data_IF_865574489581
#
_entry.id   IF_865574489581
#
_cell.length_a   1.000
_cell.length_b   1.000
_cell.length_c   1.000
_cell.angle_alpha   90.00
_cell.angle_beta   90.00
_cell.angle_gamma   90.00
#
_symmetry.space_group_name_H-M   'P 1'
#
loop_
_entity.id
_entity.type
_entity.pdbx_description
1 polymer ?
#
# COMPACT_ATOMS: atom_id res chain seq x y z
N UNK A 1 -25.17 -0.39 14.81
CA UNK A 1 -23.66 -0.37 14.38
C UNK A 1 -23.54 -1.30 13.21
N UNK A 2 -23.26 -0.37 12.37
CA UNK A 2 -23.03 -0.72 10.86
C UNK A 2 -21.75 -2.19 10.76
N UNK A 3 -22.00 -3.38 10.29
CA UNK A 3 -21.26 -4.51 9.66
C UNK A 3 -20.19 -4.59 9.26
N UNK A 4 -20.06 -3.19 8.88
CA UNK A 4 -19.35 -2.50 7.42
C UNK A 4 -17.54 -2.62 7.91
N UNK A 5 -16.87 -3.75 7.71
CA UNK A 5 -15.17 -4.37 8.16
C UNK A 5 -14.25 -2.44 8.05
N UNK A 6 -13.78 -1.97 9.15
CA UNK A 6 -13.23 -0.53 8.54
C UNK A 6 -12.51 -1.09 7.08
N UNK A 7 -12.62 -0.08 6.40
CA UNK A 7 -12.09 0.30 5.64
C UNK A 7 -11.05 1.46 4.74
N UNK A 8 -10.24 1.50 4.48
CA UNK A 8 -9.65 2.86 3.93
C UNK A 8 -9.42 2.66 2.17
N UNK A 9 -9.52 4.15 1.51
CA UNK A 9 -9.54 3.93 0.09
C UNK A 9 -8.77 4.75 -0.19
N UNK A 10 -8.15 4.45 -1.34
CA UNK A 10 -7.58 5.32 -2.23
C UNK A 10 -8.56 5.97 -3.30
N UNK A 11 -8.63 7.42 -3.21
CA UNK A 11 -9.01 8.04 -4.47
C UNK A 11 -8.29 8.68 -4.95
N UNK A 12 -7.77 8.41 -6.32
CA UNK A 12 -6.54 8.94 -7.24
C UNK A 12 -5.20 8.84 -6.13
N UNK A 13 -4.79 10.34 -5.56
CA UNK A 13 -3.72 10.25 -4.89
C UNK A 13 -3.80 10.82 -3.32
N UNK A 14 -5.41 10.48 -2.98
CA UNK A 14 -5.86 10.43 -1.32
C UNK A 14 -6.14 9.35 -0.70
N UNK A 15 -5.96 9.00 0.66
CA UNK A 15 -6.25 7.65 1.18
C UNK A 15 -7.71 8.07 2.10
N UNK A 16 -8.42 7.73 2.01
CA UNK A 16 -9.62 8.11 3.41
C UNK A 16 -9.86 7.09 4.01
N UNK A 17 -10.22 7.20 5.44
CA UNK A 17 -10.85 6.02 5.90
C UNK A 17 -12.53 5.87 6.05
N UNK A 18 -13.00 4.71 6.85
CA UNK A 18 -14.53 4.48 6.05
C UNK A 18 -15.26 5.72 6.81
N UNK A 19 -15.50 6.56 7.91
CA UNK A 19 -15.70 8.10 7.87
C UNK A 19 -15.45 8.83 6.86
N UNK A 20 -14.81 8.71 5.90
CA UNK A 20 -14.05 10.06 5.26
C UNK A 20 -13.35 10.82 5.37
N UNK A 21 -12.70 11.04 6.56
CA UNK A 21 -11.57 11.19 6.94
C UNK A 21 -10.05 11.66 6.29
N UNK A 22 -9.81 12.12 5.62
CA UNK A 22 -8.15 12.07 4.82
C UNK A 22 -7.12 11.22 6.01
N UNK A 23 -6.61 10.12 5.57
CA UNK A 23 -5.54 10.09 6.64
C UNK A 23 -4.19 10.11 5.66
N UNK A 24 -4.22 10.01 4.16
CA UNK A 24 -2.55 10.49 3.27
C UNK A 24 -3.02 10.92 2.20
N UNK A 25 -1.61 11.64 1.49
CA UNK A 25 -1.86 12.16 0.43
C UNK A 25 -0.46 11.62 -0.39
N UNK A 26 -0.82 11.36 -1.34
CA UNK A 26 0.26 11.43 -2.50
C UNK A 26 0.67 12.93 -3.47
N UNK A 27 1.48 13.58 -3.34
CA UNK A 27 2.20 14.09 -4.33
C UNK A 27 3.59 14.36 -4.33
N UNK A 28 3.75 14.03 -5.91
CA UNK A 28 5.24 14.01 -6.94
C UNK A 28 5.42 12.56 -5.69
N UNK A 29 7.11 12.99 -5.20
CA UNK A 29 7.76 11.71 -4.60
C UNK A 29 7.31 11.68 -2.95
N UNK A 30 6.36 12.06 -2.64
CA UNK A 30 6.17 12.17 -0.99
C UNK A 30 4.78 12.03 -0.55
N UNK A 31 5.03 10.85 -0.12
CA UNK A 31 3.61 10.76 1.15
C UNK A 31 3.48 10.95 2.22
N UNK A 32 2.50 11.93 2.37
CA UNK A 32 1.72 12.99 3.59
C UNK A 32 1.09 12.20 4.75
N UNK A 33 1.45 11.66 5.46
CA UNK A 33 0.61 10.70 6.72
C UNK A 33 0.65 11.65 7.79
N UNK A 34 -0.92 12.03 8.43
CA UNK A 34 -0.87 12.80 9.74
C UNK A 34 0.09 13.85 10.39
N UNK A 35 1.10 14.68 9.42
CA UNK A 35 2.18 15.31 9.18
C UNK A 35 3.27 14.49 9.46
N UNK A 36 3.49 13.48 9.01
CA UNK A 36 4.90 12.78 8.74
C UNK A 36 4.67 12.51 7.45
N UNK A 37 6.21 12.54 6.87
CA UNK A 37 6.63 12.30 5.62
C UNK A 37 6.91 11.40 4.95
N UNK A 38 7.20 10.55 4.30
CA UNK A 38 8.33 9.62 3.55
C UNK A 38 8.45 10.07 1.84
N UNK A 39 9.58 9.69 1.87
CA UNK A 39 10.04 9.99 0.13
C UNK A 39 9.97 8.90 -0.26
N UNK A 40 9.33 8.89 -1.37
CA UNK A 40 9.57 7.79 -1.90
C UNK A 40 9.87 7.15 -3.54
N UNK A 41 10.63 6.55 -3.79
CA UNK A 41 11.59 6.38 -4.90
C UNK A 41 10.89 4.79 -5.61
N UNK A 42 10.14 5.00 -6.86
CA UNK A 42 9.87 3.72 -7.37
C UNK A 42 10.71 3.12 -8.78
N UNK A 43 10.99 2.15 -8.80
CA UNK A 43 11.54 1.64 -10.16
C UNK A 43 10.87 1.20 -10.32
N UNK A 44 9.85 1.18 -11.59
CA UNK A 44 8.52 0.35 -11.93
C UNK A 44 9.58 0.17 -13.61
N UNK A 45 9.93 -1.54 -13.63
CA UNK A 45 10.49 -2.19 -15.08
C UNK A 45 9.68 -2.99 -15.76
N UNK A 46 9.86 -3.30 -16.51
CA UNK A 46 8.87 -4.61 -17.39
C UNK A 46 9.07 -6.15 -16.68
N UNK A 47 10.51 -5.97 -16.06
CA UNK A 47 10.68 -7.30 -15.61
C UNK A 47 10.93 -6.94 -14.06
N UNK A 48 11.14 -6.04 -13.51
CA UNK A 48 11.15 -5.62 -12.05
C UNK A 48 10.24 -4.68 -11.54
N UNK A 49 9.90 -4.78 -10.67
CA UNK A 49 9.02 -3.27 -9.19
C UNK A 49 9.89 -3.68 -8.31
N UNK A 50 10.54 -2.69 -7.47
CA UNK A 50 11.34 -2.11 -6.47
C UNK A 50 10.17 -0.31 -6.22
N UNK A 51 9.87 -0.41 -5.03
CA UNK A 51 9.53 0.90 -3.85
C UNK A 51 10.32 1.10 -2.87
N UNK A 52 11.02 1.98 -2.08
CA UNK A 52 11.75 2.44 -1.52
C UNK A 52 11.29 4.12 -0.86
N UNK A 53 10.99 3.55 0.68
CA UNK A 53 10.73 5.27 0.95
C UNK A 53 11.52 5.83 2.45
N UNK A 54 11.74 6.64 2.38
CA UNK A 54 12.32 6.96 3.65
C UNK A 54 11.64 8.36 4.48
N UNK A 55 11.43 7.85 5.33
CA UNK A 55 10.51 8.87 6.54
C UNK A 55 11.39 10.02 7.04
N UNK A 56 10.69 11.09 7.52
CA UNK A 56 11.91 12.27 7.82
C UNK A 56 12.48 11.56 9.22
N UNK A 57 12.45 10.66 9.90
CA UNK A 57 13.52 10.21 11.51
C UNK A 57 14.11 9.08 10.68
N UNK A 58 14.41 8.83 9.39
CA UNK A 58 15.12 8.28 8.70
C UNK A 58 14.93 6.59 9.03
N UNK A 59 13.67 5.83 9.02
CA UNK A 59 13.28 4.76 9.25
C UNK A 59 13.19 4.43 7.48
N UNK A 60 13.45 3.40 7.02
CA UNK A 60 13.30 3.22 5.96
C UNK A 60 12.34 1.99 5.20
N UNK A 61 11.46 2.06 4.27
CA UNK A 61 10.61 1.22 4.09
C UNK A 61 11.08 0.24 2.72
N UNK A 62 10.55 -0.55 2.33
CA UNK A 62 10.87 -1.21 1.00
C UNK A 62 9.79 -2.41 0.77
N UNK A 63 9.54 -1.90 -0.77
CA UNK A 63 8.93 -3.35 -1.26
C UNK A 63 9.53 -3.75 -2.66
N UNK A 64 9.90 -5.20 -2.63
CA UNK A 64 9.82 -5.38 -3.98
C UNK A 64 9.63 -6.89 -4.34
N UNK A 65 9.77 -7.62 -5.87
CA UNK A 65 8.72 -8.51 -6.26
C UNK A 65 10.17 -9.49 -5.69
N UNK A 66 9.27 -10.57 -5.26
CA UNK A 66 9.86 -12.10 -5.01
C UNK A 66 9.79 -12.75 -6.42
N UNK A 67 10.84 -12.92 -7.00
CA UNK A 67 10.80 -13.59 -8.39
C UNK A 67 10.73 -12.91 -9.35
N UNK A 68 10.73 -14.04 -10.80
CA UNK A 68 10.12 -13.09 -11.83
C UNK A 68 8.61 -12.55 -12.20
N UNK A 69 7.64 -12.75 -11.19
CA UNK A 69 6.91 -12.00 -11.57
C UNK A 69 6.55 -11.07 -10.30
N UNK A 70 5.21 -10.30 -10.37
CA UNK A 70 4.70 -9.47 -9.19
C UNK A 70 3.89 -10.38 -8.83
N UNK A 71 3.84 -11.65 -8.59
CA UNK A 71 2.63 -11.87 -7.86
C UNK A 71 3.24 -11.90 -6.39
N UNK A 72 4.49 -12.11 -5.88
CA UNK A 72 4.48 -12.24 -5.05
C UNK A 72 5.50 -10.55 -4.43
N UNK A 73 5.39 -9.72 -3.63
CA UNK A 73 6.10 -9.07 -2.97
C UNK A 73 6.45 -9.28 -1.68
N UNK A 74 7.99 -8.80 -1.25
CA UNK A 74 8.39 -8.88 0.16
C UNK A 74 8.77 -7.36 0.80
N UNK A 75 8.23 -7.48 1.66
CA UNK A 75 8.39 -5.98 2.01
C UNK A 75 8.88 -5.71 3.51
N UNK A 76 9.71 -4.57 3.78
CA UNK A 76 10.15 -4.44 5.02
C UNK A 76 9.99 -2.80 5.27
N UNK A 77 9.14 -2.81 6.66
CA UNK A 77 9.16 -1.23 7.16
C UNK A 77 9.72 -1.32 8.59
N UNK A 78 11.03 -0.55 8.30
CA UNK A 78 12.02 -0.73 9.75
C UNK A 78 11.99 -2.07 9.74
N UNK A 79 12.24 -2.53 11.23
CA UNK A 79 12.10 -4.07 11.66
C UNK A 79 10.68 -4.72 11.57
N UNK A 80 10.32 -4.26 11.08
CA UNK A 80 8.33 -5.09 10.39
C UNK A 80 8.42 -5.46 8.79
N UNK A 81 8.39 -6.98 8.57
CA UNK A 81 8.35 -7.66 7.88
C UNK A 81 7.24 -7.84 7.28
N UNK A 82 6.93 -8.15 5.94
CA UNK A 82 5.64 -7.91 5.15
C UNK A 82 5.27 -9.00 4.00
N UNK A 83 4.66 -9.96 3.55
CA UNK A 83 4.84 -10.66 2.16
C UNK A 83 2.83 -9.70 1.92
N UNK A 84 3.32 -9.49 0.36
CA UNK A 84 2.18 -8.79 -0.32
C UNK A 84 1.84 -9.63 -1.65
N UNK A 85 0.62 -10.46 -1.24
CA UNK A 85 0.75 -12.17 -2.25
C UNK A 85 -0.64 -11.44 -2.78
N UNK A 86 -0.82 -11.68 -4.22
CA UNK A 86 -1.58 -12.10 -4.69
C UNK A 86 -2.97 -13.27 -4.67
N UNK A 87 -4.02 -12.56 -4.71
CA UNK A 87 -5.44 -13.20 -4.17
C UNK A 87 -5.39 -14.50 -5.73
N UNK A 88 -5.28 -13.92 -6.61
CA UNK A 88 -5.58 -14.48 -8.08
C UNK A 88 -4.64 -13.81 -9.29
N UNK A 89 -4.53 -14.97 -9.73
CA UNK A 89 -3.79 -14.33 -11.03
C UNK A 89 -4.60 -13.18 -12.14
N UNK A 90 -6.11 -13.61 -11.81
CA UNK A 90 -6.96 -12.60 -12.49
C UNK A 90 -7.52 -11.44 -12.04
N UNK A 91 -7.15 -11.52 -10.85
CA UNK A 91 -7.91 -9.90 -9.96
C UNK A 91 -6.73 -9.49 -8.98
N UNK A 92 -6.41 -8.63 -9.38
CA UNK A 92 -4.98 -7.89 -8.79
C UNK A 92 -5.42 -7.47 -6.97
N UNK A 93 -5.99 -8.28 -6.29
CA UNK A 93 -6.21 -8.12 -5.17
C UNK A 93 -4.74 -8.54 -4.57
N UNK A 94 -4.73 -7.70 -3.54
CA UNK A 94 -3.28 -8.95 -2.52
C UNK A 94 -4.04 -8.93 -1.29
N UNK A 95 -3.37 -9.67 -0.39
CA UNK A 95 -3.56 -9.93 0.90
C UNK A 95 -2.09 -9.24 1.29
N UNK A 96 -1.90 -8.48 2.22
CA UNK A 96 -0.78 -8.50 3.04
C UNK A 96 -0.53 -9.17 4.43
N UNK A 97 0.29 -9.57 4.48
CA UNK A 97 0.64 -10.94 5.40
C UNK A 97 1.50 -10.54 6.59
N UNK A 98 1.41 -10.21 8.06
CA UNK A 98 2.37 -9.66 8.76
C UNK A 98 3.09 -11.79 8.95
N UNK A 99 3.84 -11.78 10.58
CA UNK A 99 4.32 -12.89 10.82
C UNK A 99 3.23 -13.99 11.41
N UNK A 100 1.99 -13.08 11.95
CA UNK A 100 0.90 -14.22 12.67
C UNK A 100 -0.30 -14.76 11.24
N UNK A 101 -0.25 -14.14 10.73
CA UNK A 101 -1.05 -14.13 9.34
C UNK A 101 -1.54 -12.47 8.51
N UNK A 102 -2.76 -13.10 7.44
CA UNK A 102 -3.58 -11.85 7.04
C UNK A 102 -3.60 -10.57 8.29
N UNK A 103 -3.14 -9.43 7.74
CA UNK A 103 -3.71 -8.41 8.42
C UNK A 103 -4.45 -6.99 7.50
N UNK A 104 -4.40 -6.97 5.86
CA UNK A 104 -5.38 -6.52 5.28
C UNK A 104 -5.47 -7.25 3.97
N UNK A 105 -6.87 -6.71 3.06
CA UNK A 105 -6.87 -6.79 1.49
C UNK A 105 -6.76 -5.69 0.94
N UNK A 106 -5.66 -5.10 -0.17
CA UNK A 106 -5.99 -4.55 -1.02
C UNK A 106 -6.30 -4.64 -2.22
N UNK A 107 -7.43 -3.60 -2.59
CA UNK A 107 -8.30 -4.49 -4.23
C UNK A 107 -8.57 -3.01 -4.90
N UNK A 108 -8.11 -3.68 -5.89
CA UNK A 108 -8.18 -2.19 -6.87
C UNK A 108 -9.72 -2.24 -7.71
N UNK A 109 -10.51 -1.44 -7.78
CA UNK A 109 -11.92 -1.38 -8.33
C UNK A 109 -11.87 -1.03 -9.60
N UNK A 110 -13.09 -1.36 -9.91
CA UNK A 110 -13.12 -0.69 -11.91
C UNK A 110 -13.31 0.65 -11.65
N UNK A 111 -13.71 1.37 -10.56
CA UNK A 111 -14.19 2.59 -10.53
C UNK A 111 -12.43 3.89 -10.89
N UNK A 112 -11.46 2.68 -10.62
CA UNK A 112 -10.56 3.14 -10.48
C UNK A 112 -9.71 3.32 -8.73
N UNK A 113 -10.66 3.39 -7.77
CA UNK A 113 -10.73 3.09 -6.21
C UNK A 113 -9.62 2.11 -6.27
N UNK A 114 -8.72 2.42 -5.43
CA UNK A 114 -8.58 0.98 -4.28
C UNK A 114 -8.57 1.12 -2.92
N UNK A 115 -9.33 -0.29 -2.57
CA UNK A 115 -9.57 -0.08 -1.24
C UNK A 115 -8.84 -1.06 -0.20
N UNK A 116 -8.52 -1.23 0.73
CA UNK A 116 -7.72 -1.60 1.77
C UNK A 116 -9.31 -2.45 2.63
N UNK A 117 -9.17 -3.58 3.45
CA UNK A 117 -9.95 -4.09 4.04
C UNK A 117 -9.78 -5.06 5.03
N UNK A 118 -9.70 -5.14 6.18
CA UNK A 118 -9.13 -5.19 7.66
C UNK A 118 -10.20 -5.49 8.45
N UNK A 119 -10.20 -6.87 9.38
CA UNK A 119 -10.94 -6.66 10.63
C UNK A 119 -10.88 -5.63 11.53
N UNK A 120 -9.62 -4.93 11.40
CA UNK A 120 -9.28 -3.65 11.99
C UNK A 120 -7.76 -3.31 11.95
N UNK A 121 -8.27 -2.37 10.76
CA UNK A 121 -6.55 -1.67 10.15
C UNK A 121 -5.73 -0.52 11.22
N UNK A 122 -6.45 -0.41 11.99
CA UNK A 122 -6.02 0.74 12.97
C UNK A 122 -4.98 0.32 13.74
N UNK A 123 -5.80 -1.48 14.40
CA UNK A 123 -5.33 -2.09 15.39
C UNK A 123 -3.98 -3.26 14.69
N UNK A 124 -4.40 -3.72 13.69
CA UNK A 124 -3.11 -4.34 12.96
C UNK A 124 -2.27 -4.14 12.35
N UNK A 125 -1.88 -3.15 11.90
CA UNK A 125 -1.01 -2.29 11.21
C UNK A 125 -0.83 -0.67 11.53
N UNK A 126 0.58 -0.80 11.67
CA UNK A 126 0.50 0.74 12.13
C UNK A 126 0.32 1.79 10.86
N UNK A 127 -0.45 2.90 11.26
CA UNK A 127 -0.52 3.83 9.83
C UNK A 127 0.32 4.15 8.56
N UNK A 128 1.81 4.38 8.75
CA UNK A 128 2.67 4.17 7.97
C UNK A 128 3.01 3.34 7.24
N UNK A 129 2.80 2.11 7.73
CA UNK A 129 2.87 0.86 7.03
C UNK A 129 2.05 0.48 6.07
N UNK A 130 0.92 0.72 6.85
CA UNK A 130 -0.42 0.55 5.80
C UNK A 130 -0.50 1.63 4.88
N UNK A 131 -0.49 2.52 4.58
CA UNK A 131 -0.19 3.81 3.65
C UNK A 131 0.74 3.19 2.83
N UNK A 132 2.23 2.98 3.21
CA UNK A 132 3.29 2.55 2.68
C UNK A 132 2.92 0.92 1.64
N UNK A 133 2.34 0.02 2.65
CA UNK A 133 2.15 -1.08 1.46
C UNK A 133 1.41 -0.81 1.00
N UNK A 134 0.07 -0.19 0.94
CA UNK A 134 -1.46 -0.16 0.18
C UNK A 134 -0.79 0.68 -0.93
N UNK A 135 0.09 1.60 -0.85
CA UNK A 135 0.59 2.50 -2.08
C UNK A 135 1.89 1.58 -3.04
N UNK A 136 2.60 0.96 -2.90
CA UNK A 136 3.37 -0.12 -3.03
C UNK A 136 2.82 -0.63 -4.10
N UNK A 137 1.09 -1.24 -3.60
CA UNK A 137 -0.09 -2.30 -4.44
C UNK A 137 -0.72 -1.57 -5.19
N UNK A 138 -0.74 -0.09 -4.91
CA UNK A 138 -1.17 1.17 -6.30
C UNK A 138 -0.07 1.17 -7.31
N UNK A 139 1.12 1.62 -7.31
CA UNK A 139 2.14 1.85 -7.72
C UNK A 139 2.19 0.52 -8.93
N UNK A 140 1.55 -1.19 -8.31
CA UNK A 140 2.55 -2.35 -9.23
C UNK A 140 1.40 -2.69 -10.10
N UNK A 141 0.27 -2.51 -9.12
CA UNK A 141 -1.37 -2.79 -9.87
C UNK A 141 -2.20 -2.04 -10.74
N UNK A 142 -2.07 -1.08 -10.34
CA UNK A 142 -2.65 0.39 -11.15
C UNK A 142 -1.71 1.31 -11.85
N UNK A 143 -2.11 0.62 -13.83
CA UNK A 143 -0.94 1.20 -14.50
C UNK A 143 -1.17 2.79 -14.94
N UNK A 144 -2.25 3.38 -14.58
CA UNK A 144 -3.20 5.03 -14.69
C UNK A 144 -1.68 5.79 -13.94
N UNK A 145 -1.44 5.51 -12.87
CA UNK A 145 -0.63 6.40 -12.27
C UNK A 145 0.56 6.31 -12.70
N UNK A 146 1.24 7.00 -14.01
CA UNK A 146 2.24 7.64 -13.80
C UNK A 146 2.28 9.20 -13.29
N UNK A 147 2.81 9.59 -12.16
CA UNK A 147 3.10 10.90 -11.67
C UNK A 147 3.90 11.94 -13.33
N UNK A 148 3.22 12.55 -13.43
CA UNK A 148 4.08 13.57 -14.57
C UNK A 148 5.13 13.99 -13.66
N UNK A 149 6.04 13.70 -14.24
CA UNK A 149 7.60 14.87 -13.79
C UNK A 149 7.16 16.28 -13.96
#
# INVERSE_FOLDING_TARGET
MSDVPPRWTWIGNELFDSPGRLLATVRSDVIDVDGDRLLIECSPGPLHFRARATSTNGEVFTVSQRGFTVSTLIASCGNASYILERTSVWRKERCIRGASGPLAYVRPMISGKVEMVGTDLADTLPDMHAVFLSWACVLVDSPVRRPRV
#
